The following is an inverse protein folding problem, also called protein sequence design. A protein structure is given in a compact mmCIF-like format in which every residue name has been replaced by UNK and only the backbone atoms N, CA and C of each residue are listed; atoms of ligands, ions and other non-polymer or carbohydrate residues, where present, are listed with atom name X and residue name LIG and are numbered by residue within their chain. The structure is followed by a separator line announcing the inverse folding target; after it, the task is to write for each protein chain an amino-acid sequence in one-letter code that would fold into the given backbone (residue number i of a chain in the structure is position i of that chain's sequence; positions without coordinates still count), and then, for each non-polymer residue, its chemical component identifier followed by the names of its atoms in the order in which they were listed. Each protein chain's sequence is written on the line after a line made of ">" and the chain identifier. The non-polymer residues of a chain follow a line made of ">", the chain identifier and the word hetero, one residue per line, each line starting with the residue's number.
data_IF_535398369848
#
_entry.id   IF_535398369848
#
_cell.length_a   1.000
_cell.length_b   1.000
_cell.length_c   1.000
_cell.angle_alpha   90.00
_cell.angle_beta   90.00
_cell.angle_gamma   90.00
#
_symmetry.space_group_name_H-M   'P 1'
#
loop_
_entity.id
_entity.type
_entity.pdbx_description
1 polymer ?
#
# COMPACT_ATOMS: atom_id res chain seq x y z
N UNK A 1 14.62 18.40 29.79
CA UNK A 1 13.41 18.65 28.92
C UNK A 1 14.19 17.85 27.63
N UNK A 2 12.85 16.48 27.58
CA UNK A 2 13.47 15.54 26.88
C UNK A 2 13.24 15.95 25.49
N UNK A 3 13.77 16.68 24.68
CA UNK A 3 13.76 16.42 23.08
C UNK A 3 12.41 15.85 22.30
N UNK A 4 11.44 16.65 22.35
CA UNK A 4 10.37 16.57 21.06
C UNK A 4 10.90 14.97 19.83
N UNK A 5 10.41 14.16 20.29
CA UNK A 5 10.76 13.50 18.57
C UNK A 5 11.13 14.09 17.38
N UNK A 6 12.12 14.70 16.94
CA UNK A 6 12.59 15.38 15.59
C UNK A 6 12.07 14.54 14.42
N UNK A 7 10.64 15.33 13.83
CA UNK A 7 10.11 14.94 12.94
C UNK A 7 12.02 14.82 11.86
N UNK A 8 11.69 13.22 11.74
CA UNK A 8 12.97 12.92 10.41
C UNK A 8 12.42 13.51 9.23
N UNK A 9 13.22 14.89 9.02
CA UNK A 9 12.99 15.35 7.55
C UNK A 9 14.00 14.41 6.91
N UNK A 10 12.92 14.06 5.76
CA UNK A 10 13.58 12.96 5.28
C UNK A 10 14.51 14.01 4.10
N UNK A 11 16.26 13.67 4.40
CA UNK A 11 17.43 14.20 3.65
C UNK A 11 16.71 13.75 2.19
N UNK A 12 16.15 14.85 1.48
CA UNK A 12 16.21 14.23 -0.38
C UNK A 12 18.09 14.51 -0.37
N UNK A 13 18.50 13.80 -1.15
CA UNK A 13 19.64 14.59 -1.73
C UNK A 13 19.96 15.83 -2.43
N UNK A 14 19.90 16.82 -1.98
CA UNK A 14 20.16 18.53 -2.62
C UNK A 14 21.16 17.87 -4.04
N UNK A 15 20.36 16.80 -5.28
CA UNK A 15 20.73 16.59 -6.36
C UNK A 15 20.55 18.18 -6.93
N UNK A 16 21.49 18.43 -7.93
CA UNK A 16 21.15 19.52 -8.89
C UNK A 16 20.61 19.28 -9.95
N UNK A 17 19.67 20.39 -10.71
CA UNK A 17 19.00 20.24 -12.00
C UNK A 17 19.81 18.96 -13.04
N UNK A 18 21.21 19.54 -13.25
CA UNK A 18 21.79 18.45 -14.31
C UNK A 18 22.10 17.37 -14.08
N UNK A 19 22.14 16.76 -12.54
CA UNK A 19 22.09 15.42 -12.13
C UNK A 19 21.29 15.07 -12.12
N UNK A 20 19.72 15.83 -11.67
CA UNK A 20 18.54 15.30 -12.13
C UNK A 20 18.25 14.81 -12.66
N UNK A 21 18.80 15.46 -14.03
CA UNK A 21 18.52 15.53 -15.75
C UNK A 21 18.74 14.23 -16.06
N UNK A 22 20.76 13.68 -15.68
CA UNK A 22 20.72 12.77 -15.92
C UNK A 22 20.76 11.34 -15.30
N UNK A 23 20.12 11.41 -14.14
CA UNK A 23 19.36 10.24 -13.43
C UNK A 23 18.14 9.98 -14.37
N UNK A 24 17.28 10.69 -14.75
CA UNK A 24 15.91 10.65 -15.08
C UNK A 24 16.29 10.10 -16.67
N UNK A 25 17.78 10.51 -17.89
CA UNK A 25 17.75 9.61 -18.89
C UNK A 25 18.24 8.51 -18.52
N UNK A 26 19.03 8.07 -17.78
CA UNK A 26 19.27 6.60 -16.88
C UNK A 26 18.10 5.55 -17.01
N UNK A 27 17.45 6.43 -16.28
CA UNK A 27 16.35 5.64 -15.79
C UNK A 27 15.11 5.19 -16.94
N UNK A 28 14.90 6.45 -17.69
CA UNK A 28 14.75 5.92 -19.26
C UNK A 28 15.14 5.28 -20.28
N UNK A 29 16.51 5.49 -20.22
CA UNK A 29 17.25 4.40 -21.01
C UNK A 29 17.19 3.10 -20.16
N UNK A 30 17.38 2.56 -19.17
CA UNK A 30 17.00 1.14 -18.36
C UNK A 30 15.63 0.19 -18.44
N UNK A 31 14.66 1.69 -18.49
CA UNK A 31 13.13 1.20 -18.67
C UNK A 31 13.01 1.20 -20.73
N UNK A 32 12.83 1.81 -21.46
CA UNK A 32 13.43 1.59 -23.13
C UNK A 32 13.75 0.27 -23.44
N UNK A 33 15.23 0.10 -22.72
CA UNK A 33 16.09 -1.66 -23.10
C UNK A 33 15.17 -2.59 -22.52
N UNK A 34 14.75 -2.69 -21.31
CA UNK A 34 14.38 -3.59 -20.99
C UNK A 34 12.85 -4.01 -21.52
N UNK A 35 12.25 -3.02 -21.67
CA UNK A 35 11.07 -3.07 -22.51
C UNK A 35 11.17 -3.69 -24.03
N UNK A 36 11.96 -3.11 -24.60
CA UNK A 36 12.35 -3.97 -26.36
C UNK A 36 12.92 -5.16 -25.77
N UNK A 37 13.93 -5.08 -25.11
CA UNK A 37 14.06 -7.12 -24.43
C UNK A 37 13.02 -7.74 -23.92
N UNK A 38 11.90 -7.17 -23.53
CA UNK A 38 10.67 -8.25 -23.48
C UNK A 38 9.43 -8.25 -24.65
N UNK A 39 9.71 -7.51 -25.54
CA UNK A 39 8.45 -7.69 -26.57
C UNK A 39 8.33 -8.71 -26.97
N UNK A 40 9.38 -9.12 -27.46
CA UNK A 40 8.78 -10.68 -28.08
C UNK A 40 7.92 -11.58 -27.19
N UNK A 41 8.20 -11.69 -25.45
CA UNK A 41 7.98 -12.02 -24.15
C UNK A 41 6.42 -11.73 -24.50
N UNK A 42 6.11 -10.40 -24.58
CA UNK A 42 4.79 -9.52 -24.23
C UNK A 42 3.98 -10.16 -25.45
N UNK A 43 4.49 -10.23 -26.60
CA UNK A 43 3.56 -10.93 -27.56
C UNK A 43 3.44 -12.10 -28.10
N UNK A 44 4.09 -12.94 -27.63
CA UNK A 44 3.98 -14.45 -27.28
C UNK A 44 2.61 -14.21 -26.35
N UNK A 45 3.04 -13.85 -24.81
CA UNK A 45 1.61 -13.46 -24.56
C UNK A 45 1.15 -13.42 -24.49
N UNK A 46 0.52 -11.89 -25.49
CA UNK A 46 -0.67 -11.50 -26.02
C UNK A 46 -1.12 -12.65 -27.14
N UNK A 47 -0.45 -13.34 -28.36
CA UNK A 47 -0.87 -14.27 -28.93
C UNK A 47 -1.46 -15.53 -28.35
N UNK A 48 -0.96 -15.81 -27.13
CA UNK A 48 -1.57 -17.08 -26.09
C UNK A 48 -2.79 -16.82 -25.81
N UNK A 49 -2.99 -15.82 -25.09
CA UNK A 49 -3.86 -14.82 -24.36
C UNK A 49 -4.84 -15.30 -25.59
N UNK A 50 -4.90 -14.92 -26.88
CA UNK A 50 -5.66 -14.62 -28.37
C UNK A 50 -6.31 -15.77 -28.56
N UNK A 51 -5.71 -16.61 -28.79
CA UNK A 51 -5.19 -17.96 -28.80
C UNK A 51 -6.37 -18.42 -27.99
N UNK A 52 -6.38 -18.39 -26.77
CA UNK A 52 -7.42 -18.95 -25.75
C UNK A 52 -8.84 -18.37 -25.70
N UNK A 53 -8.66 -17.17 -25.77
CA UNK A 53 -9.94 -16.04 -25.45
C UNK A 53 -10.54 -15.47 -26.63
N UNK A 54 -10.13 -16.33 -27.72
CA UNK A 54 -10.75 -16.19 -28.93
C UNK A 54 -11.03 -14.53 -29.54
N UNK A 55 -9.85 -14.18 -29.36
CA UNK A 55 -9.47 -12.81 -30.18
C UNK A 55 -8.89 -13.26 -31.34
N UNK A 56 -10.12 -12.95 -32.40
CA UNK A 56 -9.93 -13.97 -33.92
C UNK A 56 -9.21 -12.80 -34.65
N UNK A 57 -8.14 -13.21 -35.08
CA UNK A 57 -7.73 -12.92 -36.04
C UNK A 57 -8.76 -13.42 -37.52
N UNK A 58 -9.33 -12.22 -38.19
CA UNK A 58 -10.53 -12.99 -39.13
C UNK A 58 -9.51 -13.64 -39.91
N UNK A 59 -10.64 -15.14 -40.48
CA UNK A 59 -9.44 -16.68 -40.99
C UNK A 59 -10.94 -15.90 -42.39
N UNK A 60 -10.40 -15.27 -43.39
CA UNK A 60 -11.26 -15.41 -45.02
C UNK A 60 -11.52 -16.41 -46.17
N UNK A 61 -10.71 -17.71 -45.11
CA UNK A 61 -10.88 -18.95 -45.76
C UNK A 61 -11.90 -20.28 -45.36
N UNK A 62 -13.05 -20.55 -45.97
CA UNK A 62 -13.28 -20.66 -47.03
C UNK A 62 -14.05 -19.45 -47.69
N UNK A 63 -14.45 -17.94 -46.63
CA UNK A 63 -15.37 -16.93 -47.10
C UNK A 63 -14.70 -16.19 -45.89
N UNK A 64 -15.50 -14.88 -46.41
CA UNK A 64 -14.60 -13.61 -45.26
C UNK A 64 -15.13 -13.74 -43.62
N UNK A 65 -14.84 -13.52 -43.14
CA UNK A 65 -15.05 -13.63 -41.08
C UNK A 65 -15.71 -15.47 -41.34
N UNK A 66 -15.12 -16.07 -42.16
CA UNK A 66 -15.36 -17.63 -41.86
C UNK A 66 -13.72 -18.27 -41.01
N UNK A 67 -14.54 -18.23 -39.19
CA UNK A 67 -13.64 -18.34 -38.46
C UNK A 67 -14.24 -19.60 -37.86
N UNK A 68 -13.63 -20.70 -38.71
CA UNK A 68 -13.86 -22.53 -37.91
C UNK A 68 -12.92 -22.66 -37.46
N UNK A 69 -12.56 -22.52 -35.90
CA UNK A 69 -11.67 -23.27 -35.30
C UNK A 69 -12.79 -23.69 -34.42
N UNK A 70 -12.14 -25.12 -33.45
CA UNK A 70 -13.22 -25.97 -32.34
C UNK A 70 -13.16 -24.80 -31.57
N UNK A 71 -13.61 -23.45 -31.27
CA UNK A 71 -13.08 -22.50 -30.96
C UNK A 71 -13.85 -22.40 -28.82
N UNK A 72 -14.80 -22.89 -29.31
CA UNK A 72 -15.79 -22.95 -27.49
C UNK A 72 -15.13 -24.38 -27.16
N UNK A 73 -14.43 -25.24 -27.22
CA UNK A 73 -14.19 -26.25 -26.64
C UNK A 73 -12.89 -26.27 -26.15
N UNK A 74 -11.87 -25.24 -27.35
CA UNK A 74 -10.85 -24.73 -26.40
C UNK A 74 -10.60 -23.54 -24.71
N UNK A 75 -11.75 -23.01 -25.36
CA UNK A 75 -11.95 -21.97 -24.57
C UNK A 75 -12.54 -22.54 -23.14
N UNK A 76 -13.71 -23.84 -23.24
CA UNK A 76 -13.64 -24.13 -22.26
C UNK A 76 -12.98 -25.56 -21.12
N UNK A 77 -12.25 -26.04 -22.37
CA UNK A 77 -10.78 -26.36 -21.70
C UNK A 77 -9.80 -25.67 -21.02
N UNK A 78 -10.12 -24.63 -21.53
CA UNK A 78 -8.61 -23.77 -20.84
C UNK A 78 -9.33 -22.86 -19.66
N UNK A 79 -10.63 -22.68 -19.81
CA UNK A 79 -11.50 -22.13 -18.54
C UNK A 79 -11.54 -23.19 -17.37
N UNK A 80 -11.74 -24.46 -17.38
CA UNK A 80 -11.71 -25.41 -16.48
C UNK A 80 -10.63 -25.54 -15.86
N UNK A 81 -9.37 -26.15 -17.01
CA UNK A 81 -8.31 -26.07 -15.95
C UNK A 81 -7.59 -24.89 -15.25
N UNK A 82 -8.13 -23.96 -15.63
CA UNK A 82 -7.41 -22.55 -15.00
C UNK A 82 -8.83 -22.54 -13.84
N UNK A 83 -9.40 -22.45 -13.61
CA UNK A 83 -10.62 -22.95 -12.47
C UNK A 83 -9.88 -23.45 -11.52
N UNK A 84 -9.77 -25.08 -12.31
CA UNK A 84 -9.43 -25.99 -10.96
C UNK A 84 -7.76 -25.48 -9.99
N UNK A 85 -7.09 -25.09 -11.14
CA UNK A 85 -5.52 -24.62 -10.56
C UNK A 85 -5.83 -23.65 -9.62
N UNK A 86 -7.05 -22.73 -9.88
CA UNK A 86 -7.02 -21.56 -8.76
C UNK A 86 -7.32 -21.69 -7.67
N UNK A 87 -8.59 -22.73 -8.07
CA UNK A 87 -9.30 -23.44 -6.85
C UNK A 87 -8.85 -24.37 -6.00
N UNK A 88 -7.10 -25.10 -6.21
CA UNK A 88 -6.41 -25.79 -5.69
C UNK A 88 -5.40 -24.97 -4.84
N UNK A 89 -5.41 -23.93 -5.30
CA UNK A 89 -4.38 -23.07 -4.55
C UNK A 89 -4.77 -22.64 -3.55
N UNK A 90 -6.23 -21.91 -3.99
CA UNK A 90 -7.04 -21.24 -2.92
C UNK A 90 -7.20 -22.01 -1.56
N UNK A 91 -7.89 -23.30 -2.16
CA UNK A 91 -8.16 -24.68 -1.05
C UNK A 91 -6.86 -24.83 -0.27
N UNK A 92 -6.03 -24.58 -0.81
CA UNK A 92 -4.25 -24.73 -0.11
C UNK A 92 -4.29 -24.05 1.24
N UNK A 93 -4.89 -23.01 1.19
CA UNK A 93 -4.12 -21.44 1.72
C UNK A 93 -2.58 -21.67 1.97
N UNK A 94 -1.84 -21.60 1.50
CA UNK A 94 -0.70 -21.36 1.01
C UNK A 94 0.19 -20.77 2.71
N UNK A 95 0.57 -21.61 3.84
CA UNK A 95 0.27 -20.57 4.41
C UNK A 95 2.05 -20.04 4.80
N UNK A 96 2.25 -18.96 4.89
CA UNK A 96 3.03 -18.13 5.07
C UNK A 96 4.17 -17.86 6.53
N UNK A 97 5.12 -18.94 6.78
CA UNK A 97 5.75 -19.67 8.03
C UNK A 97 6.74 -18.68 8.25
N UNK A 98 7.04 -17.70 8.94
CA UNK A 98 8.61 -17.61 9.10
C UNK A 98 9.18 -18.48 9.89
N UNK A 99 10.69 -18.66 9.52
CA UNK A 99 11.20 -19.77 10.14
C UNK A 99 13.18 -18.97 10.68
N UNK A 100 12.58 -19.47 12.23
CA UNK A 100 14.01 -19.11 12.96
C UNK A 100 14.81 -19.52 12.21
N UNK A 101 16.24 -18.80 12.02
CA UNK A 101 17.63 -19.07 11.92
C UNK A 101 18.45 -19.44 12.94
N UNK A 102 18.28 -19.26 14.34
CA UNK A 102 18.53 -19.81 15.40
C UNK A 102 17.87 -20.08 16.50
N UNK A 103 18.41 -20.91 16.87
CA UNK A 103 17.47 -22.32 18.39
C UNK A 103 16.71 -21.01 19.12
N UNK A 104 17.52 -20.23 19.69
CA UNK A 104 17.09 -19.48 20.70
C UNK A 104 15.49 -18.34 20.14
N UNK A 105 15.22 -18.16 18.67
CA UNK A 105 14.46 -17.73 18.42
C UNK A 105 13.13 -18.56 18.16
N UNK A 106 13.12 -19.39 18.26
CA UNK A 106 12.08 -20.37 18.21
C UNK A 106 10.70 -20.21 18.67
N UNK A 107 11.01 -19.18 19.88
CA UNK A 107 9.74 -19.12 20.68
C UNK A 107 9.05 -18.00 19.73
N UNK A 108 9.71 -16.85 19.40
CA UNK A 108 9.16 -15.84 18.04
C UNK A 108 8.79 -16.15 17.19
N UNK A 109 9.44 -17.30 16.62
CA UNK A 109 8.66 -17.60 15.52
C UNK A 109 7.07 -18.06 15.37
N UNK A 110 6.74 -18.48 16.43
CA UNK A 110 5.00 -19.31 16.31
C UNK A 110 4.12 -17.98 16.70
N UNK A 111 4.75 -16.53 17.05
CA UNK A 111 4.32 -15.07 17.62
C UNK A 111 4.27 -14.40 16.43
N UNK A 112 5.45 -14.73 15.77
CA UNK A 112 5.91 -13.76 14.52
C UNK A 112 4.26 -14.52 13.47
N UNK A 113 4.59 -15.69 13.26
CA UNK A 113 3.94 -16.51 12.38
C UNK A 113 2.48 -16.65 12.58
N UNK A 114 1.53 -16.34 13.72
CA UNK A 114 0.09 -15.73 13.99
C UNK A 114 0.37 -14.49 13.64
N UNK A 115 0.93 -13.53 14.40
CA UNK A 115 0.91 -12.37 13.45
C UNK A 115 0.83 -11.91 12.19
N UNK A 116 1.58 -12.77 11.41
CA UNK A 116 1.44 -12.63 10.05
C UNK A 116 0.57 -13.21 9.10
N UNK A 117 -0.10 -14.35 10.11
CA UNK A 117 -1.08 -14.78 8.84
C UNK A 117 -2.44 -13.93 9.52
N UNK A 118 -2.86 -13.06 10.62
CA UNK A 118 -3.85 -12.08 11.35
C UNK A 118 -3.49 -10.99 10.32
N UNK A 119 -2.29 -10.78 10.02
CA UNK A 119 -2.22 -9.20 9.15
C UNK A 119 -2.54 -9.58 7.72
N UNK A 120 -2.19 -10.82 7.47
CA UNK A 120 -2.59 -10.67 5.38
C UNK A 120 -3.65 -11.65 5.42
N UNK A 121 -4.59 -12.35 6.04
CA UNK A 121 -5.63 -13.03 5.81
C UNK A 121 -6.90 -12.05 6.38
N UNK A 122 -6.79 -11.99 7.67
CA UNK A 122 -7.99 -10.90 8.77
C UNK A 122 -7.93 -9.79 8.41
N UNK A 123 -6.31 -8.89 8.27
CA UNK A 123 -6.51 -7.26 8.40
C UNK A 123 -6.33 -6.87 6.20
N UNK A 124 -6.17 -7.90 5.70
CA UNK A 124 -6.22 -7.97 4.89
C UNK A 124 -7.29 -8.75 4.08
N UNK A 125 -7.49 -8.95 2.90
CA UNK A 125 -8.00 -9.76 1.67
C UNK A 125 -7.14 -10.58 1.43
N UNK A 126 -6.28 -11.39 1.86
CA UNK A 126 -5.18 -12.66 1.53
C UNK A 126 -5.75 -13.60 0.85
N UNK A 127 -7.43 -14.36 0.80
CA UNK A 127 -7.79 -15.29 0.18
C UNK A 127 -8.00 -14.67 -1.05
N UNK A 128 -8.47 -13.08 -1.66
CA UNK A 128 -8.23 -12.41 -2.90
C UNK A 128 -6.85 -12.53 -3.32
N UNK A 129 -5.91 -12.07 -2.61
CA UNK A 129 -4.61 -11.97 -3.24
C UNK A 129 -4.47 -12.93 -3.26
N UNK A 130 -4.48 -14.16 -2.72
CA UNK A 130 -3.55 -15.33 -3.23
C UNK A 130 -4.86 -16.17 -4.61
N UNK A 131 -6.21 -15.46 -4.77
CA UNK A 131 -6.56 -15.64 -6.16
C UNK A 131 -5.95 -15.52 -7.42
N UNK A 132 -5.75 -13.72 -6.88
CA UNK A 132 -5.45 -13.15 -7.86
C UNK A 132 -3.27 -13.43 -8.21
N UNK A 133 -2.59 -13.50 -6.98
CA UNK A 133 -1.57 -14.60 -7.51
C UNK A 133 -1.62 -15.48 -8.11
N UNK A 134 -2.65 -16.78 -8.09
CA UNK A 134 -2.59 -17.87 -8.84
C UNK A 134 -3.05 -18.09 -10.07
N UNK A 135 -3.96 -16.58 -10.48
CA UNK A 135 -4.90 -16.42 -11.83
C UNK A 135 -3.79 -15.94 -12.61
N UNK A 136 -3.11 -14.68 -12.17
CA UNK A 136 -1.44 -14.21 -12.77
C UNK A 136 -0.49 -15.28 -12.95
N UNK A 137 -0.34 -16.20 -12.20
CA UNK A 137 0.66 -17.35 -12.46
C UNK A 137 0.21 -18.33 -13.52
N UNK A 138 -1.00 -18.38 -13.60
CA UNK A 138 -1.73 -19.39 -14.39
C UNK A 138 -1.90 -19.19 -15.69
N UNK A 139 -1.97 -17.76 -15.97
CA UNK A 139 -2.48 -17.05 -17.24
C UNK A 139 -0.95 -16.43 -17.85
N UNK A 140 -0.02 -16.02 -16.98
CA UNK A 140 0.87 -15.27 -17.02
C UNK A 140 2.24 -16.06 -17.12
N UNK A 141 2.28 -17.07 -16.35
CA UNK A 141 3.58 -17.73 -15.98
C UNK A 141 4.59 -17.32 -14.62
N UNK A 142 4.16 -15.93 -14.34
CA UNK A 142 4.87 -15.44 -13.38
C UNK A 142 4.22 -14.43 -12.64
N UNK A 143 4.47 -14.60 -11.24
CA UNK A 143 3.57 -13.35 -10.22
C UNK A 143 4.43 -12.29 -9.53
N UNK A 144 4.35 -11.49 -9.56
CA UNK A 144 4.90 -10.12 -8.73
C UNK A 144 4.58 -9.25 -7.80
N UNK A 145 4.88 -9.31 -6.68
CA UNK A 145 4.30 -9.15 -5.69
C UNK A 145 4.59 -8.21 -5.02
N UNK A 146 4.76 -7.01 -4.66
CA UNK A 146 5.14 -5.87 -4.46
C UNK A 146 4.79 -5.70 -2.53
N UNK A 147 5.54 -6.07 -1.81
CA UNK A 147 5.43 -6.31 -0.12
C UNK A 147 5.76 -4.97 0.26
N UNK A 148 4.83 -3.59 0.48
CA UNK A 148 5.98 -2.40 1.56
C UNK A 148 5.22 -2.40 2.35
N UNK A 149 5.89 -1.89 3.56
CA UNK A 149 5.65 -1.79 4.98
C UNK A 149 4.42 -0.89 5.27
N UNK A 150 3.48 -0.68 5.65
CA UNK A 150 2.52 0.21 6.18
C UNK A 150 1.85 0.68 7.01
N UNK A 151 2.12 1.66 7.93
CA UNK A 151 1.44 2.22 9.19
C UNK A 151 0.24 2.83 8.51
N UNK A 152 -0.64 2.87 8.89
CA UNK A 152 -2.27 3.64 8.50
C UNK A 152 -2.27 4.23 10.24
N UNK A 153 -2.68 5.42 10.52
CA UNK A 153 -3.19 5.84 11.48
C UNK A 153 -4.74 6.40 11.04
N UNK A 154 -5.36 6.32 12.02
CA UNK A 154 -6.69 6.66 12.43
C UNK A 154 -6.69 7.88 13.16
N UNK A 155 -7.75 8.85 13.26
CA UNK A 155 -7.86 9.68 13.81
C UNK A 155 -9.55 8.66 14.85
N UNK A 156 -9.18 8.17 16.14
CA UNK A 156 -10.26 8.04 17.06
C UNK A 156 -10.93 9.02 17.76
N UNK A 157 -12.43 9.17 18.21
CA UNK A 157 -12.91 10.51 19.08
C UNK A 157 -13.61 9.36 20.19
N UNK A 158 -12.92 9.16 21.32
CA UNK A 158 -13.53 8.93 22.29
C UNK A 158 -14.36 9.90 23.01
N UNK A 159 -15.50 9.97 23.25
CA UNK A 159 -16.64 10.46 23.95
C UNK A 159 -16.85 10.12 25.54
N UNK A 160 -16.51 11.37 26.18
CA UNK A 160 -16.93 10.71 27.83
C UNK A 160 -18.12 11.80 28.27
N UNK A 161 -19.11 11.79 29.05
CA UNK A 161 -19.85 12.37 30.02
C UNK A 161 -19.81 12.55 31.01
N UNK A 162 -19.80 14.24 31.61
CA UNK A 162 -19.36 14.19 33.01
C UNK A 162 -20.77 15.45 33.01
N UNK A 163 -20.93 15.28 34.64
CA UNK A 163 -21.73 16.21 35.10
C UNK A 163 -21.52 17.67 34.45
N UNK A 164 -22.58 18.20 34.76
CA UNK A 164 -22.47 19.77 34.12
C UNK A 164 -21.81 20.55 35.36
N UNK A 165 -20.95 21.49 34.79
CA UNK A 165 -20.35 22.80 35.42
C UNK A 165 -21.26 23.28 36.64
N UNK A 166 -20.60 23.26 37.89
CA UNK A 166 -20.87 24.04 38.83
C UNK A 166 -21.10 25.08 38.72
N UNK A 167 -22.60 26.10 39.39
CA UNK A 167 -22.25 27.69 38.90
C UNK A 167 -21.28 28.33 39.91
N UNK A 168 -21.33 27.71 40.64
CA UNK A 168 -20.07 28.67 42.15
C UNK A 168 -18.55 28.50 41.41
N UNK A 169 -18.24 27.86 40.14
CA UNK A 169 -16.85 27.43 40.04
C UNK A 169 -17.03 27.86 38.18
N UNK A 170 -15.15 28.39 38.16
CA UNK A 170 -15.19 29.02 36.67
C UNK A 170 -14.51 27.41 35.94
N UNK A 171 -15.20 27.41 34.83
CA UNK A 171 -14.98 26.44 33.92
C UNK A 171 -13.58 26.34 33.55
N UNK A 172 -12.87 26.97 33.77
CA UNK A 172 -11.36 26.85 33.02
C UNK A 172 -10.59 25.90 34.49
N UNK A 173 -10.99 26.28 36.06
CA UNK A 173 -10.88 25.14 36.88
C UNK A 173 -11.47 24.28 37.06
N UNK A 174 -12.43 24.04 36.65
CA UNK A 174 -13.49 22.77 36.25
C UNK A 174 -12.80 21.95 35.65
N UNK A 175 -12.70 22.34 34.02
CA UNK A 175 -11.88 21.39 33.25
C UNK A 175 -10.92 21.07 33.01
N UNK A 176 -10.13 21.92 34.00
CA UNK A 176 -9.12 21.08 34.19
C UNK A 176 -8.69 20.45 35.27
N UNK A 177 -9.97 20.55 35.88
CA UNK A 177 -9.91 19.54 37.41
C UNK A 177 -10.11 18.43 36.73
N UNK A 178 -10.82 18.32 35.94
CA UNK A 178 -11.68 16.56 34.78
C UNK A 178 -10.84 16.21 34.33
N UNK A 179 -9.89 17.23 33.41
CA UNK A 179 -8.57 16.84 32.82
C UNK A 179 -6.72 15.47 33.93
N UNK A 180 -7.15 16.44 34.86
CA UNK A 180 -6.08 15.83 35.87
C UNK A 180 -6.51 14.52 36.47
N UNK A 181 -7.67 14.46 36.99
CA UNK A 181 -8.53 13.30 37.50
C UNK A 181 -9.03 12.56 36.33
N UNK A 182 -8.59 12.51 34.83
CA UNK A 182 -9.04 11.79 33.71
C UNK A 182 -7.61 11.16 33.21
N UNK A 183 -7.05 11.90 33.33
CA UNK A 183 -5.04 11.63 33.30
C UNK A 183 -4.28 12.37 33.88
N UNK A 184 -4.11 11.24 34.61
CA UNK A 184 -3.16 11.41 35.92
C UNK A 184 -1.37 11.72 35.21
N UNK A 185 -0.47 11.96 35.37
CA UNK A 185 0.47 13.30 35.08
C UNK A 185 0.77 12.89 33.69
N UNK A 186 -0.17 13.46 32.58
CA UNK A 186 0.22 13.84 31.78
C UNK A 186 0.11 15.59 31.57
N UNK A 187 1.00 15.69 30.99
CA UNK A 187 1.69 17.32 30.42
C UNK A 187 0.16 18.23 29.91
N UNK A 188 -0.29 18.96 30.43
CA UNK A 188 -1.70 19.86 29.86
C UNK A 188 -1.28 20.94 29.25
N UNK A 189 -1.37 21.20 28.11
CA UNK A 189 -1.43 22.39 27.27
C UNK A 189 -2.98 23.10 27.01
N UNK A 190 -2.98 24.61 27.40
CA UNK A 190 -4.14 25.29 27.27
C UNK A 190 -4.54 25.76 25.75
N UNK A 191 -5.03 25.51 24.73
CA UNK A 191 -4.98 26.12 23.61
C UNK A 191 -5.44 27.06 23.61
N UNK A 192 -5.60 27.97 22.26
CA UNK A 192 -5.97 29.23 22.66
C UNK A 192 -7.67 29.85 22.89
N UNK A 193 -8.11 28.67 22.82
CA UNK A 193 -9.87 28.53 23.06
C UNK A 193 -9.59 27.49 24.83
N UNK A 194 -10.49 28.18 25.78
CA UNK A 194 -10.42 27.63 27.11
C UNK A 194 -11.13 25.88 26.88
N UNK A 195 -12.22 25.65 26.07
CA UNK A 195 -12.35 24.77 25.35
C UNK A 195 -12.04 23.43 25.16
N UNK A 196 -10.47 23.68 25.00
CA UNK A 196 -9.61 22.84 24.07
C UNK A 196 -8.56 22.78 24.48
N UNK A 197 -8.21 21.46 24.61
CA UNK A 197 -6.88 21.37 25.65
C UNK A 197 -5.31 20.03 24.29
N UNK A 198 -4.57 20.41 24.74
CA UNK A 198 -3.64 19.46 24.34
C UNK A 198 -2.85 18.51 25.25
N UNK A 199 -3.45 17.30 25.22
CA UNK A 199 -2.67 16.60 26.22
C UNK A 199 -1.14 15.76 25.32
N UNK A 200 0.17 15.97 26.08
CA UNK A 200 1.33 15.21 26.00
C UNK A 200 1.37 13.88 26.63
N UNK A 201 0.73 12.86 26.01
CA UNK A 201 1.27 11.42 26.79
C UNK A 201 3.03 11.27 25.88
N UNK A 202 3.38 9.96 26.63
CA UNK A 202 4.24 9.19 26.18
C UNK A 202 4.52 8.75 24.76
N UNK A 203 3.17 8.32 24.24
CA UNK A 203 2.70 7.42 22.60
C UNK A 203 2.41 9.05 21.94
N UNK A 204 2.31 9.71 22.27
CA UNK A 204 1.65 10.86 21.42
C UNK A 204 0.87 12.30 22.02
N UNK A 205 0.27 12.77 21.19
CA UNK A 205 -0.18 13.97 21.77
C UNK A 205 -2.29 13.62 21.02
N UNK A 206 -2.61 13.91 22.17
CA UNK A 206 -4.11 13.89 22.38
C UNK A 206 -5.11 15.24 22.23
N UNK A 207 -5.72 15.30 20.90
CA UNK A 207 -6.49 16.79 21.01
C UNK A 207 -7.82 16.64 22.35
N UNK A 208 -8.26 17.19 22.97
CA UNK A 208 -9.61 17.20 23.84
C UNK A 208 -10.36 18.42 23.69
N UNK A 209 -11.41 18.57 22.67
CA UNK A 209 -12.71 19.05 22.89
C UNK A 209 -13.91 19.08 24.23
N UNK A 210 -14.55 20.07 24.78
CA UNK A 210 -15.49 20.30 25.75
C UNK A 210 -16.35 20.79 25.17
N UNK A 211 -17.90 20.22 25.16
CA UNK A 211 -18.83 20.63 24.67
C UNK A 211 -19.86 20.75 25.90
N UNK A 212 -20.78 21.91 25.96
CA UNK A 212 -21.65 21.87 27.00
C UNK A 212 -23.04 21.66 26.03
N UNK A 213 -23.88 20.57 26.71
CA UNK A 213 -25.22 20.27 26.70
C UNK A 213 -26.62 20.39 27.26
N UNK A 214 -27.39 19.68 27.38
CA UNK A 214 -28.75 20.33 27.91
C UNK A 214 -28.54 18.93 29.21
N UNK A 215 -27.89 18.09 29.15
CA UNK A 215 -27.46 17.00 30.23
C UNK A 215 -26.65 16.96 30.47
N UNK A 216 -25.43 17.87 30.46
CA UNK A 216 -24.21 18.05 31.33
C UNK A 216 -22.97 18.33 30.20
N UNK A 217 -21.94 17.69 30.65
CA UNK A 217 -20.67 18.03 29.99
C UNK A 217 -20.14 17.10 28.87
N UNK A 218 -19.92 17.46 27.29
CA UNK A 218 -19.59 16.18 27.06
C UNK A 218 -18.35 16.54 26.59
N UNK A 219 -16.98 15.66 26.70
CA UNK A 219 -15.68 15.65 26.07
C UNK A 219 -15.13 14.77 25.26
N UNK A 220 -14.78 15.60 24.41
CA UNK A 220 -14.89 14.62 22.87
C UNK A 220 -12.98 14.54 22.96
N UNK A 221 -12.35 13.26 22.83
CA UNK A 221 -10.48 13.25 22.93
C UNK A 221 -10.75 12.25 21.76
N UNK A 222 -9.74 13.25 20.34
CA UNK A 222 -9.20 12.65 18.97
C UNK A 222 -8.04 12.68 19.30
N UNK A 223 -7.53 11.04 19.21
CA UNK A 223 -6.35 10.63 19.10
C UNK A 223 -6.01 9.81 17.92
N UNK A 224 -4.82 10.00 17.47
CA UNK A 224 -4.27 9.34 16.64
C UNK A 224 -3.92 7.73 17.12
N UNK A 225 -4.66 6.91 16.33
CA UNK A 225 -4.77 5.48 16.77
C UNK A 225 -4.16 4.73 15.42
N UNK A 226 -3.22 3.89 16.02
CA UNK A 226 -2.12 2.94 14.19
C UNK A 226 -3.15 1.40 14.54
N UNK A 227 -3.87 1.73 13.11
CA UNK A 227 -4.96 0.79 12.84
C UNK A 227 -4.59 -0.46 12.44
N UNK A 228 -3.06 0.03 11.48
CA UNK A 228 -2.61 -1.32 10.93
C UNK A 228 -1.11 -0.86 10.53
N UNK A 229 -0.11 -1.64 10.98
CA UNK A 229 1.13 -1.75 10.75
C UNK A 229 1.83 -2.90 10.79
N UNK A 230 1.83 -2.91 9.42
CA UNK A 230 2.06 -4.36 8.59
C UNK A 230 2.75 -4.24 7.48
N UNK A 231 3.11 -5.61 6.79
CA UNK A 231 3.40 -5.46 5.36
C UNK A 231 2.25 -6.21 4.23
N UNK A 232 1.99 -5.27 3.30
CA UNK A 232 0.67 -5.19 2.25
C UNK A 232 1.30 -5.88 1.37
N UNK A 233 0.66 -7.04 1.11
CA UNK A 233 0.84 -7.60 -0.40
C UNK A 233 -0.40 -6.73 -1.04
N UNK A 234 0.95 -6.22 -2.27
CA UNK A 234 0.30 -6.23 -3.59
C UNK A 234 0.61 -6.57 -5.02
N UNK A 235 -0.17 -7.38 -5.74
CA UNK A 235 -0.22 -8.23 -6.47
C UNK A 235 0.13 -6.81 -7.92
N UNK A 236 1.17 -7.13 -8.65
CA UNK A 236 1.13 -6.53 -9.94
C UNK A 236 1.50 -7.20 -11.12
N UNK A 237 0.84 -6.24 -11.93
CA UNK A 237 1.02 -7.08 -13.46
C UNK A 237 2.01 -6.83 -13.96
N UNK A 238 2.59 -7.95 -15.00
CA UNK A 238 3.84 -8.33 -15.60
C UNK A 238 4.39 -7.38 -15.94
N UNK A 239 3.84 -6.57 -16.99
CA UNK A 239 3.87 -5.26 -17.59
C UNK A 239 4.51 -3.98 -16.63
N UNK A 240 3.47 -3.63 -15.62
CA UNK A 240 4.22 -3.03 -14.79
C UNK A 240 5.30 -3.09 -13.44
N UNK A 241 6.33 -4.50 -13.61
CA UNK A 241 7.51 -4.37 -13.12
C UNK A 241 8.49 -4.25 -14.30
N UNK A 242 9.34 -3.36 -14.16
CA UNK A 242 10.18 -4.09 -15.75
C UNK A 242 11.49 -3.87 -14.88
N UNK A 243 12.19 -4.95 -15.20
CA UNK A 243 13.78 -5.58 -14.90
C UNK A 243 14.66 -6.31 -15.43
N UNK A 244 15.67 -6.32 -15.68
CA UNK A 244 16.64 -6.84 -16.35
C UNK A 244 16.37 -8.31 -16.79
N UNK A 245 16.34 -8.68 -18.19
CA UNK A 245 15.40 -9.69 -18.42
C UNK A 245 16.43 -10.90 -17.79
N UNK A 246 17.56 -10.87 -17.79
CA UNK A 246 18.95 -11.92 -16.98
C UNK A 246 18.52 -12.34 -15.78
N UNK A 247 17.46 -11.41 -14.82
CA UNK A 247 17.24 -11.74 -13.84
C UNK A 247 16.64 -13.03 -13.06
N UNK A 248 17.19 -13.61 -12.76
CA UNK A 248 16.61 -14.79 -11.58
C UNK A 248 15.37 -14.46 -10.56
N UNK A 249 15.57 -13.13 -10.46
CA UNK A 249 14.77 -12.53 -9.19
C UNK A 249 14.56 -11.37 -8.85
N UNK A 250 13.93 -10.31 -8.31
CA UNK A 250 13.74 -9.03 -8.53
C UNK A 250 14.28 -8.50 -6.95
N UNK A 251 15.35 -9.15 -6.37
CA UNK A 251 16.37 -9.17 -5.16
C UNK A 251 17.93 -8.50 -5.44
N UNK A 252 18.04 -7.03 -4.90
CA UNK A 252 19.40 -6.79 -5.51
C UNK A 252 20.77 -7.99 -5.46
N UNK A 253 21.27 -7.68 -6.78
CA UNK A 253 22.47 -8.54 -6.41
C UNK A 253 23.00 -8.65 -5.57
N UNK A 254 23.88 -9.73 -5.18
CA UNK A 254 24.84 -9.90 -3.91
C UNK A 254 25.47 -11.18 -3.91
N UNK A 255 26.23 -11.13 -3.04
CA UNK A 255 27.92 -12.77 -3.64
C UNK A 255 26.37 -13.58 -2.82
N UNK A 256 25.31 -13.51 -2.02
CA UNK A 256 24.43 -14.77 -1.54
C UNK A 256 23.62 -14.72 -2.83
N UNK A 257 23.09 -13.82 -3.82
CA UNK A 257 22.25 -13.56 -4.78
C UNK A 257 22.84 -12.81 -6.07
N UNK A 258 23.69 -13.87 -6.78
CA UNK A 258 23.78 -13.55 -7.70
C UNK A 258 23.25 -13.46 -9.15
N UNK A 259 22.28 -13.41 -9.07
CA UNK A 259 21.36 -13.60 -10.50
C UNK A 259 20.47 -12.35 -9.81
N UNK A 260 20.38 -11.49 -8.42
CA UNK A 260 19.65 -10.62 -8.55
C UNK A 260 19.64 -9.41 -9.92
N UNK A 261 18.06 -8.80 -9.48
CA UNK A 261 17.98 -7.79 -10.67
C UNK A 261 18.73 -6.54 -10.49
N UNK A 262 19.87 -5.99 -10.66
CA UNK A 262 20.33 -4.72 -10.98
C UNK A 262 19.67 -3.31 -10.53
N UNK A 263 18.03 -3.75 -11.16
CA UNK A 263 17.05 -2.48 -10.79
C UNK A 263 15.73 -3.18 -10.94
N UNK A 264 14.88 -2.55 -10.58
CA UNK A 264 13.02 -2.95 -10.58
C UNK A 264 13.25 -1.54 -10.95
N UNK A 265 12.25 -1.53 -11.74
CA UNK A 265 11.12 -0.22 -12.03
C UNK A 265 9.98 -0.31 -12.04
N UNK A 266 8.90 -0.12 -11.21
CA UNK A 266 7.27 -0.24 -10.64
C UNK A 266 6.76 0.23 -11.99
N UNK A 267 6.09 0.78 -12.48
CA UNK A 267 5.10 0.98 -13.03
C UNK A 267 3.55 1.50 -12.22
N UNK A 268 3.35 2.51 -11.77
CA UNK A 268 2.06 3.20 -11.09
C UNK A 268 1.40 3.85 -12.69
N UNK A 269 -0.22 3.95 -12.00
CA UNK A 269 -0.72 5.08 -12.63
C UNK A 269 -1.49 5.19 -11.87
N UNK A 270 -0.89 6.61 -11.25
CA UNK A 270 -1.81 7.13 -10.18
C UNK A 270 -2.91 8.40 -10.53
N UNK A 271 -3.74 8.37 -9.96
CA UNK A 271 -4.57 9.83 -10.33
C UNK A 271 -4.23 10.80 -10.46
N UNK A 272 -5.10 12.00 -11.03
CA UNK A 272 -4.70 13.48 -11.13
C UNK A 272 -4.80 13.35 -9.54
N UNK A 273 -6.04 13.36 -8.91
CA UNK A 273 -6.23 13.34 -7.18
C UNK A 273 -5.19 12.74 -6.58
N UNK A 274 -4.67 11.80 -6.67
CA UNK A 274 -3.91 10.84 -5.68
C UNK A 274 -2.45 11.84 -6.23
N UNK A 275 -2.10 12.15 -7.17
CA UNK A 275 -0.69 12.92 -7.38
C UNK A 275 -0.67 14.34 -6.53
N UNK A 276 -2.11 15.31 -6.72
CA UNK A 276 -2.39 15.97 -6.26
C UNK A 276 -2.12 15.76 -4.23
N UNK A 277 -2.71 15.08 -3.83
CA UNK A 277 -2.88 15.01 -2.87
C UNK A 277 -1.08 14.24 -2.08
N UNK A 278 -0.21 13.88 -2.87
CA UNK A 278 0.86 13.38 -2.71
C UNK A 278 1.47 14.70 -2.79
N UNK A 279 1.79 15.54 -3.67
CA UNK A 279 2.25 17.23 -4.54
C UNK A 279 1.89 17.48 -2.82
N UNK A 280 0.95 17.98 -2.51
CA UNK A 280 0.40 18.46 -1.17
C UNK A 280 2.01 18.08 -0.11
N UNK A 281 1.49 16.85 0.20
CA UNK A 281 2.16 16.13 1.47
C UNK A 281 3.95 16.30 1.07
N UNK A 282 4.22 16.49 0.41
CA UNK A 282 5.51 16.86 -0.49
C UNK A 282 6.60 15.70 -0.65
N UNK A 283 5.53 14.28 -0.98
CA UNK A 283 5.86 13.37 -1.32
C UNK A 283 6.25 13.26 -3.00
N UNK A 284 5.88 13.95 -3.97
CA UNK A 284 6.33 14.22 -5.01
C UNK A 284 6.94 15.85 -5.31
N UNK A 285 7.67 15.95 -5.88
CA UNK A 285 8.48 17.41 -6.87
C UNK A 285 8.09 17.46 -7.75
N UNK A 286 6.78 18.03 -7.97
CA UNK A 286 5.97 18.42 -9.01
C UNK A 286 5.94 19.88 -9.03
N UNK A 287 5.97 21.12 -9.85
CA UNK A 287 5.41 22.48 -10.23
C UNK A 287 4.09 22.58 -10.17
N UNK A 288 3.85 23.45 -9.62
CA UNK A 288 1.98 23.72 -10.22
C UNK A 288 1.43 24.19 -11.43
N UNK A 289 2.48 24.71 -12.29
CA UNK A 289 2.67 24.33 -13.74
C UNK A 289 2.40 22.81 -14.26
N UNK A 290 3.17 22.12 -13.92
CA UNK A 290 3.04 20.63 -14.08
C UNK A 290 1.89 20.30 -13.64
N UNK A 291 1.60 20.08 -12.69
CA UNK A 291 0.21 19.60 -11.58
C UNK A 291 -1.12 19.90 -13.09
N UNK A 292 -1.43 21.33 -12.63
CA UNK A 292 -2.28 21.97 -13.63
C UNK A 292 -2.23 21.63 -15.14
N UNK A 293 -1.05 20.93 -15.60
CA UNK A 293 -1.17 20.39 -17.27
C UNK A 293 -1.45 19.12 -17.16
N UNK A 294 -1.24 18.18 -16.29
CA UNK A 294 -2.24 16.59 -15.73
C UNK A 294 -3.71 16.47 -16.40
N UNK A 295 -4.83 18.02 -16.04
CA UNK A 295 -5.94 17.90 -16.90
C UNK A 295 -6.22 17.80 -18.32
N UNK A 296 -5.37 18.14 -19.07
CA UNK A 296 -5.18 18.43 -20.47
C UNK A 296 -4.82 17.10 -20.84
N UNK A 297 -4.16 16.40 -20.08
CA UNK A 297 -4.28 14.92 -21.43
C UNK A 297 -5.31 14.37 -21.18
N UNK A 298 -5.68 13.96 -22.44
CA UNK A 298 -6.67 13.38 -22.62
C UNK A 298 -6.67 12.29 -22.13
N UNK A 299 -7.83 11.68 -21.94
CA UNK A 299 -8.30 10.33 -20.70
C UNK A 299 -7.78 8.82 -22.22
#
# INVERSE_FOLDING_TARGET
>A
MPDSPRERKRRSPRIDKEEKAKLVERVLRFYEHDMAARNDDIEDRVQRIAKFRMWTEGKNFPWEDSSDVAVPDMMTHSLRVQDTLVNAATSARPPVFPKALQKADKEKQDVVANLTDFQFFIEQPGEDIIGEMADAFVNDGVVTVFTPWIRETREIVDRRRFPPIPDDQRPEDYLSATLLKTFPGVGIEITENIWEYRLQEEDGTSFVSFYTTDDGLEMDIRKEHVVYDGPRALVKEYEDVVYPPRAKNLQMPSPSNPGGALHVILVDYPTTDEIRRLAKSKFYTVSKEDLDGLDQIPK
#
